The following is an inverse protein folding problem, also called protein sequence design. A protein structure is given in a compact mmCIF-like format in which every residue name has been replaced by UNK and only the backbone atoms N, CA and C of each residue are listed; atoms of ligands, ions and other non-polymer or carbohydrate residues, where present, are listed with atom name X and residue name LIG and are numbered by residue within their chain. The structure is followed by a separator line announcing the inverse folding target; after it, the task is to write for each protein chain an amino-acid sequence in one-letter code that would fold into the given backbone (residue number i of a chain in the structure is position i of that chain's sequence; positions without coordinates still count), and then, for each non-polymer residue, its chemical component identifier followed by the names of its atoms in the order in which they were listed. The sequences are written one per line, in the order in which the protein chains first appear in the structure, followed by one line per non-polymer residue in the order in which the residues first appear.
data_IF_444009504260
#
_entry.id   IF_444009504260
#
_cell.length_a   1.000
_cell.length_b   1.000
_cell.length_c   1.000
_cell.angle_alpha   90.00
_cell.angle_beta   90.00
_cell.angle_gamma   90.00
#
_symmetry.space_group_name_H-M   'P 1'
#
loop_
_entity.id
_entity.type
_entity.pdbx_description
1 polymer ?
#
# COMPACT_ATOMS: atom_id res chain seq x y z
N UNK A 1 15.79 38.37 -14.50
CA UNK A 1 14.40 38.50 -14.98
C UNK A 1 14.27 37.72 -16.14
N UNK A 2 15.66 37.20 -16.95
CA UNK A 2 15.69 36.28 -17.59
C UNK A 2 14.80 35.15 -17.40
N UNK A 3 15.56 34.57 -15.81
CA UNK A 3 15.00 33.38 -15.61
C UNK A 3 13.11 33.05 -15.44
N UNK A 4 12.82 34.55 -15.11
CA UNK A 4 11.64 34.56 -15.02
C UNK A 4 10.27 34.30 -16.46
N UNK A 5 11.93 34.82 -17.04
CA UNK A 5 10.90 34.42 -18.69
C UNK A 5 11.02 33.32 -18.99
N UNK A 6 11.89 32.20 -19.16
CA UNK A 6 12.49 31.04 -19.36
C UNK A 6 11.09 29.95 -18.68
N UNK A 7 11.08 29.93 -17.09
CA UNK A 7 9.98 29.96 -16.67
C UNK A 7 8.77 30.21 -16.86
N UNK A 8 8.52 31.51 -17.53
CA UNK A 8 7.05 31.76 -17.58
C UNK A 8 6.97 30.93 -18.94
N UNK A 9 7.66 30.42 -20.12
CA UNK A 9 7.75 29.88 -21.35
C UNK A 9 7.64 28.69 -21.13
N UNK A 10 8.53 28.01 -20.61
CA UNK A 10 8.00 26.38 -20.54
C UNK A 10 7.21 26.03 -19.11
N UNK A 11 6.80 26.81 -18.59
CA UNK A 11 5.31 26.41 -18.21
C UNK A 11 3.93 26.62 -19.16
N UNK A 12 4.23 28.20 -19.88
CA UNK A 12 3.03 28.02 -21.00
C UNK A 12 2.74 26.93 -21.77
N UNK A 13 3.70 26.10 -22.31
CA UNK A 13 3.99 25.00 -23.12
C UNK A 13 3.78 23.62 -22.81
N UNK A 14 4.20 23.86 -21.31
CA UNK A 14 3.31 22.64 -20.84
C UNK A 14 2.27 22.59 -20.32
N UNK A 15 1.77 23.94 -20.21
CA UNK A 15 -0.09 23.72 -20.05
C UNK A 15 -0.84 23.24 -21.46
N UNK A 16 -0.40 24.15 -22.73
CA UNK A 16 -0.59 24.22 -23.91
C UNK A 16 -0.30 22.31 -23.86
N UNK A 17 0.58 22.07 -24.03
CA UNK A 17 0.85 20.35 -23.87
C UNK A 17 -0.09 19.29 -23.46
N UNK A 18 -0.38 20.14 -22.16
CA UNK A 18 -1.06 19.20 -21.04
C UNK A 18 -0.14 18.29 -20.45
N UNK A 19 1.76 18.91 -20.20
CA UNK A 19 3.08 18.33 -19.55
C UNK A 19 3.12 18.94 -18.69
N UNK A 20 1.70 18.60 -17.38
CA UNK A 20 2.01 18.97 -16.30
C UNK A 20 1.97 18.05 -15.20
N UNK A 21 2.46 17.44 -14.21
CA UNK A 21 2.94 16.01 -13.62
C UNK A 21 3.09 16.15 -11.75
N UNK A 22 2.72 15.40 -11.13
CA UNK A 22 2.79 15.52 -9.69
C UNK A 22 3.63 13.83 -8.99
N UNK A 23 4.22 14.32 -8.45
CA UNK A 23 5.07 13.01 -8.02
C UNK A 23 5.21 13.20 -6.29
N UNK A 24 4.69 11.98 -5.56
CA UNK A 24 4.73 11.68 -4.57
C UNK A 24 5.71 10.64 -3.83
N UNK A 25 6.78 11.10 -3.18
CA UNK A 25 8.08 10.30 -2.88
C UNK A 25 9.13 10.33 -3.30
N UNK A 26 10.10 9.23 -3.34
CA UNK A 26 11.46 9.39 -3.40
C UNK A 26 11.93 8.88 -5.10
N UNK A 27 11.30 9.81 -5.88
CA UNK A 27 11.78 9.61 -7.63
C UNK A 27 12.41 10.48 -8.25
N UNK A 28 13.90 10.74 -7.93
CA UNK A 28 14.90 11.52 -8.21
C UNK A 28 14.67 11.64 -9.93
N UNK A 29 15.05 10.23 -9.67
CA UNK A 29 14.96 9.72 -11.64
C UNK A 29 13.37 10.07 -12.42
N UNK A 30 12.51 9.77 -11.81
CA UNK A 30 11.23 9.86 -12.68
C UNK A 30 11.25 11.36 -13.33
N UNK A 31 11.45 12.53 -11.88
CA UNK A 31 11.20 13.87 -12.16
C UNK A 31 12.45 14.31 -13.20
N UNK A 32 13.54 13.93 -12.83
CA UNK A 32 14.41 14.38 -13.88
C UNK A 32 13.80 13.87 -15.53
N UNK A 33 13.48 12.93 -15.38
CA UNK A 33 13.79 12.52 -17.08
C UNK A 33 11.84 13.49 -17.69
N UNK A 34 11.03 13.64 -17.02
CA UNK A 34 10.03 14.09 -16.96
C UNK A 34 10.37 15.68 -17.37
N UNK A 35 11.16 16.28 -16.30
CA UNK A 35 11.57 17.46 -16.54
C UNK A 35 12.73 17.89 -17.91
N UNK A 36 13.50 17.03 -18.62
CA UNK A 36 13.92 16.79 -19.69
C UNK A 36 13.57 16.92 -20.87
N UNK A 37 11.94 15.91 -20.60
CA UNK A 37 11.21 16.00 -21.61
C UNK A 37 10.42 17.49 -21.48
N UNK A 38 10.27 18.36 -20.94
CA UNK A 38 9.22 19.70 -21.27
C UNK A 38 8.19 18.92 -20.15
N UNK A 39 8.62 18.91 -19.29
CA UNK A 39 7.19 18.54 -18.19
C UNK A 39 7.63 19.66 -17.26
N UNK A 40 6.21 20.07 -16.47
CA UNK A 40 6.85 20.90 -14.95
C UNK A 40 5.89 20.17 -13.94
N UNK A 41 6.98 19.92 -12.91
CA UNK A 41 6.00 19.47 -11.89
C UNK A 41 5.18 20.46 -10.80
N UNK A 42 3.97 19.93 -10.06
CA UNK A 42 3.04 20.53 -9.82
C UNK A 42 3.50 19.70 -8.04
N UNK A 43 4.17 20.53 -7.43
CA UNK A 43 5.05 19.92 -6.05
C UNK A 43 3.74 19.82 -5.47
N UNK A 44 3.49 19.21 -4.43
CA UNK A 44 2.41 19.32 -2.92
C UNK A 44 2.95 20.88 -2.00
N UNK A 45 2.33 21.09 -1.74
CA UNK A 45 2.20 23.02 -0.90
C UNK A 45 3.39 22.30 0.21
N UNK A 46 4.60 22.42 0.13
CA UNK A 46 5.04 22.68 1.36
C UNK A 46 5.05 23.58 2.60
N UNK A 47 4.10 23.87 2.68
CA UNK A 47 3.33 25.19 3.62
C UNK A 47 3.94 24.42 4.94
N UNK A 48 5.11 24.27 5.40
CA UNK A 48 5.69 24.55 6.63
C UNK A 48 7.11 24.45 6.52
N UNK A 49 7.67 26.23 6.53
CA UNK A 49 8.60 26.73 7.09
C UNK A 49 9.00 26.67 8.31
N UNK A 50 9.37 26.31 9.13
CA UNK A 50 10.56 26.87 10.96
C UNK A 50 9.56 27.54 11.37
N UNK A 51 10.03 26.85 12.68
CA UNK A 51 9.43 27.01 13.91
C UNK A 51 9.51 26.07 15.04
N UNK A 52 10.68 25.86 15.39
CA UNK A 52 10.90 25.38 16.78
C UNK A 52 10.59 24.43 17.45
N UNK A 53 12.11 23.11 17.94
CA UNK A 53 11.94 21.82 18.75
C UNK A 53 11.83 22.31 20.21
N UNK A 54 10.44 22.05 21.11
CA UNK A 54 10.21 22.14 22.12
C UNK A 54 10.16 20.57 22.99
N UNK A 55 11.43 19.99 23.56
CA UNK A 55 11.75 18.97 24.51
C UNK A 55 10.76 18.36 25.36
N UNK A 56 10.37 17.01 25.20
CA UNK A 56 9.14 16.31 26.06
C UNK A 56 9.87 15.79 27.20
N UNK A 57 9.09 16.38 28.84
CA UNK A 57 9.88 15.50 29.90
C UNK A 57 8.40 14.54 30.46
N UNK A 58 8.74 13.51 30.97
CA UNK A 58 7.48 13.00 31.44
C UNK A 58 7.22 12.86 32.52
N UNK A 59 6.05 12.09 32.67
CA UNK A 59 5.27 11.35 34.21
C UNK A 59 4.12 11.95 34.44
N UNK A 60 3.06 10.96 34.73
CA UNK A 60 2.71 10.75 36.09
C UNK A 60 1.53 9.10 35.74
N UNK A 61 2.30 7.98 36.64
CA UNK A 61 1.82 7.14 36.89
C UNK A 61 0.52 7.06 37.98
N UNK A 62 -1.07 5.92 37.51
CA UNK A 62 -1.36 5.41 38.40
C UNK A 62 -2.24 4.15 38.24
N UNK A 63 -1.20 3.24 39.20
CA UNK A 63 -2.11 1.83 38.99
C UNK A 63 -3.47 1.75 39.23
N UNK A 64 -3.59 0.53 38.64
CA UNK A 64 -5.01 -0.69 39.39
C UNK A 64 -5.53 -1.75 38.44
N UNK A 65 -5.58 -2.82 39.25
CA UNK A 65 -4.96 -4.27 38.65
C UNK A 65 -6.42 -4.55 38.16
N UNK A 66 -6.06 -5.71 37.03
CA UNK A 66 -6.93 -6.77 36.76
C UNK A 66 -7.83 -7.99 37.47
N UNK A 67 -8.90 -8.81 37.22
CA UNK A 67 -8.66 -9.18 35.48
C UNK A 67 -9.74 -10.02 34.79
N UNK A 68 -10.34 -9.79 33.50
CA UNK A 68 -10.33 -11.46 33.14
C UNK A 68 -10.74 -11.14 31.11
N UNK A 69 -10.27 -12.25 30.96
CA UNK A 69 -10.75 -12.89 29.49
C UNK A 69 -9.46 -12.39 28.20
N UNK A 70 -8.38 -12.70 28.17
CA UNK A 70 -7.51 -13.10 26.92
C UNK A 70 -7.56 -13.74 25.47
N UNK A 71 -8.94 -13.22 25.02
CA UNK A 71 -8.18 -13.18 23.20
C UNK A 71 -7.96 -11.75 23.23
N UNK A 72 -6.11 -11.72 22.62
CA UNK A 72 -5.74 -10.65 22.05
C UNK A 72 -6.23 -10.17 20.49
N UNK A 73 -7.84 -10.10 20.38
CA UNK A 73 -7.34 -9.40 18.70
C UNK A 73 -6.66 -8.25 19.46
N UNK A 74 -5.52 -8.35 18.31
CA UNK A 74 -4.83 -7.26 17.64
C UNK A 74 -5.09 -5.91 17.10
N UNK A 75 -4.72 -5.02 17.87
CA UNK A 75 -5.27 -3.59 17.91
C UNK A 75 -4.65 -3.57 16.51
N UNK A 76 -4.96 -3.34 15.18
CA UNK A 76 -4.22 -2.90 14.25
C UNK A 76 -3.35 -1.39 14.62
N UNK A 77 -2.23 -1.20 15.54
CA UNK A 77 -1.82 0.01 15.42
C UNK A 77 -1.42 0.60 13.89
N UNK A 78 -3.14 1.70 14.04
CA UNK A 78 -2.59 2.22 12.66
C UNK A 78 -1.15 3.17 13.10
N UNK A 79 -0.18 2.23 12.81
CA UNK A 79 1.27 3.08 12.95
C UNK A 79 0.79 4.66 12.43
N UNK A 80 1.32 5.38 13.02
CA UNK A 80 0.87 6.96 12.55
C UNK A 80 2.14 7.31 11.80
N UNK A 81 2.62 6.82 10.68
CA UNK A 81 3.24 6.98 9.58
C UNK A 81 3.91 8.96 9.67
N UNK A 82 4.79 8.66 10.85
CA UNK A 82 5.35 10.13 10.83
C UNK A 82 6.38 10.50 9.55
N UNK A 83 5.42 11.08 9.46
CA UNK A 83 5.82 12.13 7.92
C UNK A 83 7.03 12.75 7.97
N UNK A 84 7.91 12.04 7.90
CA UNK A 84 9.54 12.82 7.83
C UNK A 84 9.36 13.38 6.61
N UNK A 85 9.52 15.10 6.64
CA UNK A 85 9.53 16.14 5.79
C UNK A 85 10.09 15.43 4.47
N UNK A 86 9.00 15.83 3.54
CA UNK A 86 9.44 14.97 2.07
C UNK A 86 11.16 15.94 1.40
N UNK A 87 12.11 16.21 2.01
CA UNK A 87 13.07 16.64 1.70
C UNK A 87 14.11 15.67 0.89
N UNK A 88 13.54 15.44 -0.29
CA UNK A 88 14.11 14.87 -1.49
C UNK A 88 15.21 15.49 -2.22
N UNK A 89 16.84 15.55 -2.13
CA UNK A 89 17.95 16.28 -2.47
C UNK A 89 17.60 15.96 -4.36
N UNK A 90 16.49 17.20 -4.59
CA UNK A 90 16.39 17.21 -6.01
C UNK A 90 17.57 18.75 -6.28
N UNK A 91 18.21 18.12 -7.15
CA UNK A 91 19.18 19.05 -8.00
C UNK A 91 18.66 20.17 -9.03
N UNK A 92 17.82 21.51 -7.49
CA UNK A 92 17.49 22.43 -8.61
C UNK A 92 18.50 23.63 -8.43
N UNK A 93 19.45 24.02 -9.05
CA UNK A 93 20.40 24.57 -8.55
C UNK A 93 19.70 26.31 -8.80
N UNK A 94 19.12 26.33 -10.00
CA UNK A 94 18.62 27.53 -9.89
C UNK A 94 17.28 28.03 -9.71
N UNK A 95 16.58 27.15 -8.92
CA UNK A 95 15.30 27.28 -8.18
C UNK A 95 14.18 27.41 -9.21
N UNK A 96 14.79 26.61 -10.14
CA UNK A 96 13.80 27.43 -11.63
C UNK A 96 12.08 26.37 -11.58
N UNK A 97 12.57 24.80 -11.03
CA UNK A 97 10.99 24.03 -10.89
C UNK A 97 10.67 24.61 -9.80
N UNK A 98 10.69 25.24 -8.81
CA UNK A 98 9.75 25.95 -7.45
C UNK A 98 9.33 26.97 -8.07
N UNK A 99 9.98 27.71 -9.13
CA UNK A 99 9.24 28.92 -9.79
C UNK A 99 7.93 28.64 -10.55
N UNK A 100 8.44 27.67 -10.94
CA UNK A 100 7.54 26.91 -12.17
C UNK A 100 6.24 25.95 -11.36
N UNK A 101 6.53 25.31 -10.28
CA UNK A 101 5.42 24.83 -9.50
C UNK A 101 4.66 25.59 -9.19
N UNK A 102 5.30 26.78 -8.65
CA UNK A 102 3.88 27.69 -8.09
C UNK A 102 3.24 28.64 -9.01
N UNK A 103 3.65 28.50 -10.44
CA UNK A 103 3.10 28.66 -11.55
C UNK A 103 2.06 28.18 -12.20
N UNK A 104 1.80 26.65 -11.71
CA UNK A 104 1.04 26.02 -12.01
C UNK A 104 0.05 25.27 -11.00
N UNK A 105 0.18 25.82 -9.52
CA UNK A 105 -0.46 25.44 -8.72
C UNK A 105 -2.22 25.04 -8.89
N UNK A 106 -2.88 26.06 -9.33
CA UNK A 106 -4.06 25.73 -9.71
C UNK A 106 -4.07 24.82 -11.23
N UNK A 107 -3.08 24.58 -11.34
CA UNK A 107 -3.20 23.39 -12.99
C UNK A 107 -3.60 21.72 -12.53
N UNK A 108 -4.48 21.69 -13.15
CA UNK A 108 -4.63 19.89 -13.32
C UNK A 108 -3.46 18.85 -13.23
N UNK A 109 -2.44 18.20 -12.48
CA UNK A 109 -1.21 17.07 -13.09
C UNK A 109 -1.89 16.46 -14.01
N UNK A 110 -1.78 16.08 -14.95
CA UNK A 110 -2.03 14.68 -16.46
C UNK A 110 -1.51 13.45 -15.93
N UNK A 111 -0.38 13.78 -15.19
CA UNK A 111 0.51 12.33 -14.69
C UNK A 111 1.06 12.42 -13.18
N UNK A 112 0.31 11.57 -12.68
CA UNK A 112 0.29 11.40 -11.09
C UNK A 112 1.06 10.15 -11.01
N UNK A 113 2.36 10.52 -10.20
CA UNK A 113 2.88 9.63 -9.71
C UNK A 113 3.53 8.91 -8.27
N UNK A 114 2.61 8.30 -7.21
CA UNK A 114 2.76 7.96 -6.21
C UNK A 114 3.74 6.50 -5.60
N UNK A 115 4.24 6.66 -4.71
CA UNK A 115 4.74 5.08 -4.48
C UNK A 115 3.82 4.28 -3.44
N UNK A 116 2.54 4.66 -2.97
CA UNK A 116 1.33 3.96 -2.68
C UNK A 116 0.16 3.83 -3.11
N UNK A 117 -0.66 3.33 -3.27
CA UNK A 117 -1.60 3.39 -4.24
C UNK A 117 -3.01 3.82 -3.84
N UNK A 118 -3.05 3.69 -2.30
CA UNK A 118 -3.90 4.34 -1.83
C UNK A 118 -3.74 6.28 -1.61
N UNK A 119 -2.48 6.93 -1.82
CA UNK A 119 -2.36 7.95 -2.18
C UNK A 119 -3.13 8.90 -3.10
N UNK A 120 -3.70 7.94 -4.37
CA UNK A 120 -4.53 8.54 -5.16
C UNK A 120 -6.10 8.35 -5.05
N UNK A 121 -7.26 9.20 -4.93
CA UNK A 121 -8.64 8.79 -4.86
C UNK A 121 -8.84 8.60 -6.20
N UNK A 122 -9.31 7.73 -6.76
CA UNK A 122 -9.41 6.65 -7.72
C UNK A 122 -11.19 7.77 -8.40
N UNK A 123 -11.87 8.11 -7.55
CA UNK A 123 -13.34 8.62 -7.69
C UNK A 123 -13.01 10.07 -7.83
N UNK A 124 -11.71 10.62 -7.41
CA UNK A 124 -12.00 12.57 -7.83
C UNK A 124 -11.03 12.40 -9.45
N UNK A 125 -10.42 11.21 -9.93
CA UNK A 125 -9.63 11.15 -10.97
C UNK A 125 -10.40 11.86 -12.53
N UNK A 126 -10.14 12.56 -13.55
CA UNK A 126 -10.66 12.44 -14.53
C UNK A 126 -10.03 11.62 -15.35
N UNK A 127 -10.56 11.92 -16.59
CA UNK A 127 -10.23 10.93 -17.51
C UNK A 127 -9.21 10.85 -18.58
N UNK A 128 -9.19 11.90 -18.16
CA UNK A 128 -7.54 12.28 -18.99
C UNK A 128 -6.11 12.00 -18.31
N UNK A 129 -6.04 11.56 -16.68
CA UNK A 129 -5.21 11.68 -15.71
C UNK A 129 -4.78 10.52 -15.84
N UNK A 130 -3.20 10.18 -15.90
CA UNK A 130 -2.40 8.81 -16.06
C UNK A 130 -2.46 8.60 -14.31
N UNK A 131 -2.51 7.57 -13.62
CA UNK A 131 -1.46 7.20 -12.42
C UNK A 131 -0.64 5.91 -12.65
N UNK A 132 0.68 5.82 -11.64
CA UNK A 132 1.34 4.52 -12.19
C UNK A 132 0.69 3.52 -11.23
N UNK A 133 -0.74 3.54 -10.68
CA UNK A 133 -1.24 2.24 -9.96
C UNK A 133 -2.67 2.24 -10.79
N UNK A 134 -3.01 0.33 -10.74
CA UNK A 134 -4.28 -0.18 -11.11
C UNK A 134 -5.16 -0.19 -9.93
N UNK A 135 -6.34 0.18 -10.08
CA UNK A 135 -7.45 -0.28 -8.74
C UNK A 135 -7.72 -1.74 -9.04
N UNK A 136 -7.54 -2.75 -7.86
CA UNK A 136 -8.02 -3.64 -7.69
C UNK A 136 -6.77 -5.02 -7.92
N UNK A 137 -5.31 -4.23 -7.70
CA UNK A 137 -4.09 -5.15 -7.83
C UNK A 137 -4.34 -6.45 -6.74
N UNK A 138 -4.35 -6.09 -5.49
CA UNK A 138 -4.77 -6.87 -4.52
C UNK A 138 -5.03 -8.64 -5.36
N UNK A 139 -6.09 -8.30 -6.09
CA UNK A 139 -6.49 -9.86 -6.15
C UNK A 139 -5.48 -10.47 -7.04
N UNK A 140 -4.53 -10.10 -7.69
CA UNK A 140 -2.96 -10.81 -8.06
C UNK A 140 -2.07 -10.68 -7.03
N UNK A 141 -2.17 -9.54 -6.27
CA UNK A 141 -0.93 -9.03 -5.23
C UNK A 141 -0.84 -9.69 -3.72
N UNK A 142 -2.18 -10.26 -3.77
CA UNK A 142 -1.95 -10.77 -2.52
C UNK A 142 -2.02 -12.23 -2.22
N UNK A 143 -1.61 -13.00 -1.55
CA UNK A 143 -1.74 -14.53 -1.76
C UNK A 143 -2.87 -14.90 -1.18
N UNK A 144 -3.46 -14.92 -0.14
CA UNK A 144 -4.72 -15.71 0.58
C UNK A 144 -5.98 -15.32 -0.34
N UNK A 145 -5.84 -13.40 -0.10
CA UNK A 145 -7.34 -13.28 -0.75
C UNK A 145 -7.44 -12.79 -2.30
N UNK A 146 -6.32 -12.81 -2.55
CA UNK A 146 -6.49 -12.42 -4.24
C UNK A 146 -6.04 -14.09 -5.13
N UNK A 147 -4.45 -13.92 -5.54
CA UNK A 147 -3.92 -15.14 -6.05
C UNK A 147 -4.36 -16.52 -6.20
N UNK A 148 -4.64 -16.86 -4.73
CA UNK A 148 -5.05 -18.10 -4.59
C UNK A 148 -6.43 -18.58 -4.84
N UNK A 149 -7.11 -17.80 -4.65
CA UNK A 149 -8.93 -17.68 -4.50
C UNK A 149 -9.30 -17.35 -6.63
N UNK A 150 -7.91 -16.75 -6.95
CA UNK A 150 -8.25 -16.25 -8.34
C UNK A 150 -7.78 -17.62 -9.08
N UNK A 151 -6.75 -18.27 -8.61
CA UNK A 151 -6.27 -19.36 -9.82
C UNK A 151 -7.28 -20.91 -9.12
N UNK A 152 -7.95 -20.71 -8.32
CA UNK A 152 -9.21 -21.45 -8.36
C UNK A 152 -10.71 -21.62 -8.41
N UNK A 153 -10.87 -20.14 -9.22
CA UNK A 153 -11.76 -20.14 -9.25
C UNK A 153 -12.25 -19.62 -10.79
N UNK A 154 -11.27 -19.85 -11.77
CA UNK A 154 -11.25 -19.23 -13.13
C UNK A 154 -10.87 -20.80 -13.70
N UNK A 155 -11.83 -21.55 -14.02
CA UNK A 155 -11.69 -22.90 -14.99
C UNK A 155 -12.37 -22.79 -16.57
N UNK A 156 -12.52 -21.19 -16.48
CA UNK A 156 -13.05 -20.50 -17.80
C UNK A 156 -11.95 -19.82 -18.82
N UNK A 157 -10.89 -19.00 -18.11
CA UNK A 157 -10.18 -18.62 -18.76
C UNK A 157 -8.83 -19.68 -19.13
N UNK A 158 -8.44 -20.66 -18.96
CA UNK A 158 -7.57 -21.16 -19.42
C UNK A 158 -7.79 -22.74 -19.23
N UNK A 159 -7.48 -23.77 -19.77
CA UNK A 159 -7.53 -25.01 -19.97
C UNK A 159 -6.87 -25.97 -18.85
N UNK A 160 -5.48 -25.02 -18.40
CA UNK A 160 -4.74 -25.81 -17.86
C UNK A 160 -4.95 -25.73 -16.47
N UNK A 161 -4.61 -27.08 -15.58
CA UNK A 161 -5.13 -27.09 -14.22
C UNK A 161 -4.08 -26.54 -13.12
N UNK A 162 -4.00 -25.15 -12.17
CA UNK A 162 -3.52 -24.20 -12.26
C UNK A 162 -2.54 -25.18 -10.91
N UNK A 163 -2.94 -26.45 -10.41
CA UNK A 163 -1.82 -27.15 -10.32
C UNK A 163 -0.41 -27.50 -10.27
N UNK A 164 -0.38 -27.14 -11.93
CA UNK A 164 0.70 -27.74 -12.27
C UNK A 164 1.41 -26.70 -12.86
N UNK A 165 1.25 -25.40 -12.42
CA UNK A 165 2.16 -24.20 -12.54
C UNK A 165 2.33 -23.44 -10.86
N UNK A 166 0.95 -23.37 -10.16
CA UNK A 166 0.82 -22.95 -8.90
C UNK A 166 0.72 -23.79 -7.87
N UNK A 167 1.51 -23.65 -6.49
CA UNK A 167 1.35 -24.56 -5.56
C UNK A 167 0.08 -24.55 -5.01
N UNK A 168 -0.24 -25.79 -4.31
CA UNK A 168 -1.67 -26.09 -3.49
C UNK A 168 -1.77 -25.16 -2.84
N UNK A 169 -2.54 -24.09 -2.33
CA UNK A 169 -2.88 -23.44 -1.45
C UNK A 169 -4.40 -23.27 -0.61
N UNK A 170 -4.42 -22.99 0.35
CA UNK A 170 -5.71 -23.34 0.85
C UNK A 170 -5.86 -22.24 2.30
N UNK A 171 -6.89 -21.65 2.31
CA UNK A 171 -7.25 -20.60 3.47
C UNK A 171 -7.57 -21.29 4.41
N UNK A 172 -7.02 -21.22 5.40
CA UNK A 172 -6.96 -22.14 7.15
C UNK A 172 -8.12 -21.60 7.48
N UNK A 173 -9.13 -20.11 7.26
CA UNK A 173 -9.82 -19.43 7.97
C UNK A 173 -11.24 -19.53 7.37
N UNK A 174 -10.57 -20.20 6.47
CA UNK A 174 -12.42 -21.28 5.75
C UNK A 174 -12.52 -22.53 6.29
N UNK A 175 -13.65 -22.77 6.69
CA UNK A 175 -13.77 -23.88 7.29
C UNK A 175 -14.03 -24.89 6.27
N UNK A 176 -14.50 -24.95 5.13
CA UNK A 176 -14.42 -25.72 3.93
C UNK A 176 -12.81 -26.32 3.62
N UNK A 177 -11.96 -25.21 3.43
CA UNK A 177 -10.75 -25.03 2.75
C UNK A 177 -9.71 -26.18 3.80
N UNK A 178 -10.02 -25.40 5.16
CA UNK A 178 -9.20 -25.70 6.08
C UNK A 178 -9.46 -27.26 6.16
N UNK A 179 -10.78 -27.42 5.93
CA UNK A 179 -11.15 -29.54 5.90
C UNK A 179 -10.35 -29.91 5.19
N UNK A 180 -10.03 -29.33 3.67
CA UNK A 180 -10.17 -29.83 2.25
C UNK A 180 -8.34 -30.31 2.53
N UNK A 181 -7.67 -29.27 3.25
CA UNK A 181 -6.64 -29.31 3.72
C UNK A 181 -6.05 -30.07 5.00
N UNK A 182 -6.59 -31.10 5.63
CA UNK A 182 -6.60 -31.75 6.70
C UNK A 182 -6.55 -33.12 5.66
N UNK A 183 -7.84 -33.20 4.92
CA UNK A 183 -7.94 -34.57 4.02
C UNK A 183 -6.67 -34.56 3.37
N UNK A 184 -6.39 -33.61 2.34
CA UNK A 184 -5.01 -34.09 1.45
C UNK A 184 -3.72 -34.19 2.36
N UNK A 185 -3.52 -33.96 3.65
CA UNK A 185 -2.24 -34.17 4.60
C UNK A 185 -2.47 -35.73 5.28
N UNK A 186 -3.87 -35.70 5.42
CA UNK A 186 -4.21 -37.52 5.69
C UNK A 186 -3.90 -38.75 4.70
N UNK A 187 -4.40 -37.74 3.42
CA UNK A 187 -3.79 -38.79 2.69
C UNK A 187 -2.44 -38.91 1.92
N UNK A 188 -1.59 -37.82 2.23
CA UNK A 188 0.03 -37.28 1.64
C UNK A 188 0.29 -38.22 3.15
N UNK A 189 0.14 -38.99 4.14
CA UNK A 189 0.36 -39.57 5.33
C UNK A 189 1.09 -41.29 4.61
N UNK A 190 0.81 -41.85 3.82
CA UNK A 190 1.10 -43.14 3.56
C UNK A 190 2.88 -42.59 3.08
N UNK A 191 2.78 -41.78 2.28
CA UNK A 191 4.79 -41.01 1.59
C UNK A 191 5.09 -40.22 2.29
N UNK A 192 5.27 -40.28 3.55
CA UNK A 192 6.19 -39.61 4.73
C UNK A 192 6.43 -40.99 5.52
N UNK A 193 7.71 -40.96 5.74
CA UNK A 193 8.40 -41.58 6.62
C UNK A 193 8.01 -41.25 7.89
N UNK A 194 7.41 -41.66 8.86
CA UNK A 194 6.69 -41.61 10.55
C UNK A 194 6.94 -40.70 10.98
N UNK A 195 6.46 -39.51 10.63
CA UNK A 195 7.17 -37.97 11.25
C UNK A 195 5.54 -37.86 12.58
N UNK A 196 5.95 -37.93 14.10
CA UNK A 196 4.93 -37.66 14.79
C UNK A 196 4.11 -36.37 14.44
N UNK A 197 3.14 -36.72 14.17
CA UNK A 197 2.12 -35.65 13.91
C UNK A 197 1.69 -34.87 15.32
N UNK A 198 1.49 -33.64 15.57
CA UNK A 198 1.63 -32.73 16.84
C UNK A 198 -0.28 -33.02 16.93
N UNK A 199 -1.02 -33.94 18.29
CA UNK A 199 -2.41 -33.34 18.55
C UNK A 199 -2.59 -32.63 19.03
N UNK A 200 -3.24 -31.84 18.17
CA UNK A 200 -4.07 -30.43 18.99
C UNK A 200 -5.16 -30.81 19.68
N UNK A 201 -5.15 -30.88 21.10
CA UNK A 201 -6.29 -31.06 21.94
C UNK A 201 -7.39 -30.50 21.69
N UNK A 202 -8.84 -31.47 22.10
CA UNK A 202 -10.45 -30.79 21.62
C UNK A 202 -10.80 -29.91 22.89
N UNK A 203 -11.70 -28.97 22.17
CA UNK A 203 -12.20 -28.51 22.98
C UNK A 203 -13.07 -29.45 23.81
N UNK A 204 -13.23 -29.07 24.73
CA UNK A 204 -13.99 -29.81 25.63
C UNK A 204 -15.28 -28.78 26.08
N UNK A 205 -16.69 -29.01 25.78
CA UNK A 205 -17.50 -28.39 25.66
C UNK A 205 -18.02 -29.08 27.02
N UNK A 206 -18.41 -28.38 27.72
CA UNK A 206 -18.96 -28.45 29.41
C UNK A 206 -20.15 -28.55 29.29
N UNK A 207 -21.26 -29.92 29.05
CA UNK A 207 -22.46 -30.04 29.66
C UNK A 207 -21.96 -30.76 30.70
N UNK A 208 -22.83 -30.27 32.09
CA UNK A 208 -22.69 -31.18 32.88
C UNK A 208 -23.70 -30.53 34.46
N UNK A 209 -24.38 -30.49 34.51
CA UNK A 209 -25.69 -30.58 35.57
C UNK A 209 -25.07 -31.58 36.69
N UNK A 210 -25.16 -30.56 37.78
CA UNK A 210 -25.32 -31.32 38.93
C UNK A 210 -26.32 -30.70 39.60
N UNK A 211 -27.36 -31.15 40.49
CA UNK A 211 -28.68 -31.15 41.11
C UNK A 211 -27.87 -31.23 42.30
N UNK A 212 -28.06 -30.24 43.45
CA UNK A 212 -29.23 -30.73 44.85
C UNK A 212 -29.07 -29.13 45.09
#
# INVERSE_FOLDING_TARGET
MELLKRARQHMEEAVKEKKIFSVRGPYPVIRNLLRARGWVEKKFSNTVRVGTPLHPQPGSASSWAQPAVEIPETPEEEEEEDEEEDQWDDEDPDGIHDIMSSMVRDQTPTLIWTSQPNAVNYRLLQDHQVVNHFAGIGAFTTKVRGLCVNLQNQPGFHQADPSIFFPRCYRLGAEDERQAFIGELGLLSPFCPPCHVPQFPPCSGQDGMRTI
#
